data_IF_611100627767
#
_entry.id   IF_611100627767
#
_cell.length_a   1.000
_cell.length_b   1.000
_cell.length_c   1.000
_cell.angle_alpha   90.00
_cell.angle_beta   90.00
_cell.angle_gamma   90.00
#
_symmetry.space_group_name_H-M   'P 1'
#
loop_
_entity.id
_entity.type
_entity.pdbx_description
1 polymer ?
#
# COMPACT_ATOMS: atom_id res chain seq x y z
N UNK A 1 -4.02 21.51 -19.43
CA UNK A 1 -4.50 20.24 -19.93
C UNK A 1 -5.47 19.59 -18.77
N UNK A 2 -6.89 19.74 -19.51
CA UNK A 2 -8.12 18.86 -18.78
C UNK A 2 -7.70 17.52 -18.54
N UNK A 3 -6.94 17.35 -16.94
CA UNK A 3 -7.04 15.92 -17.01
C UNK A 3 -8.53 14.95 -17.06
N UNK A 4 -8.19 14.09 -18.17
CA UNK A 4 -9.47 13.26 -17.95
C UNK A 4 -10.30 12.50 -16.51
N UNK A 5 -11.40 13.19 -16.69
CA UNK A 5 -11.83 12.80 -14.99
C UNK A 5 -11.85 11.20 -14.70
N UNK A 6 -12.04 10.04 -15.66
CA UNK A 6 -11.33 9.08 -16.04
C UNK A 6 -9.99 8.47 -15.78
N UNK A 7 -8.81 9.14 -15.85
CA UNK A 7 -8.09 9.01 -15.45
C UNK A 7 -7.05 9.33 -14.04
N UNK A 8 -8.35 10.20 -13.43
CA UNK A 8 -8.14 10.64 -11.71
C UNK A 8 -9.05 9.87 -11.53
N UNK A 9 -10.23 9.16 -11.49
CA UNK A 9 -10.98 8.07 -10.81
C UNK A 9 -10.18 6.61 -10.64
N UNK A 10 -9.43 6.58 -12.07
CA UNK A 10 -8.82 5.02 -12.03
C UNK A 10 -7.48 5.08 -11.02
N UNK A 11 -7.14 6.34 -11.26
CA UNK A 11 -5.69 6.70 -10.02
C UNK A 11 -6.47 6.31 -8.57
N UNK A 12 -7.38 7.10 -8.30
CA UNK A 12 -7.94 6.84 -7.25
C UNK A 12 -8.36 5.32 -6.39
N UNK A 13 -9.01 4.93 -7.32
CA UNK A 13 -9.20 3.13 -6.97
C UNK A 13 -7.80 2.38 -6.48
N UNK A 14 -6.90 2.65 -7.39
CA UNK A 14 -5.18 2.24 -7.26
C UNK A 14 -4.71 2.52 -6.04
N UNK A 15 -4.97 3.83 -6.01
CA UNK A 15 -4.44 4.35 -4.72
C UNK A 15 -4.91 3.71 -3.29
N UNK A 16 -6.57 3.66 -3.25
CA UNK A 16 -7.27 3.32 -1.95
C UNK A 16 -6.79 1.61 -1.86
N UNK A 17 -6.44 0.89 -2.68
CA UNK A 17 -5.71 -0.49 -2.63
C UNK A 17 -4.19 -0.23 -2.10
N UNK A 18 -3.47 0.29 -2.73
CA UNK A 18 -2.13 0.92 -2.40
C UNK A 18 -2.06 1.14 -0.51
N UNK A 19 -3.12 1.95 -0.31
CA UNK A 19 -3.24 2.53 1.21
C UNK A 19 -3.81 1.22 2.08
N UNK A 20 -4.65 0.63 1.62
CA UNK A 20 -5.43 -0.75 2.90
C UNK A 20 -4.68 -1.75 2.67
N UNK A 21 -3.72 -1.57 1.67
CA UNK A 21 -2.90 -3.02 1.81
C UNK A 21 -1.49 -2.72 2.12
N UNK A 22 -1.46 -1.16 2.48
CA UNK A 22 0.09 -1.00 3.29
C UNK A 22 -0.11 -1.41 4.60
N UNK A 23 -1.28 -0.82 4.91
CA UNK A 23 -1.38 -0.39 6.47
C UNK A 23 -1.85 -1.71 6.60
N UNK A 24 -2.82 -2.91 6.14
CA UNK A 24 -3.11 -4.02 6.68
C UNK A 24 -2.32 -5.23 6.15
N UNK A 25 -1.23 -5.23 5.24
CA UNK A 25 -0.54 -6.46 4.81
C UNK A 25 0.65 -6.44 6.35
N UNK A 26 1.28 -5.56 7.13
CA UNK A 26 1.86 -5.69 8.51
C UNK A 26 1.07 -6.54 9.52
N UNK A 27 -0.46 -6.27 9.26
CA UNK A 27 -1.43 -5.82 10.76
C UNK A 27 -1.58 -7.58 10.34
N UNK A 28 -1.62 -8.45 9.04
CA UNK A 28 -2.49 -9.02 8.74
C UNK A 28 -0.79 -10.61 9.26
N UNK A 29 0.66 -10.07 8.42
CA UNK A 29 1.52 -10.90 9.36
C UNK A 29 1.87 -10.99 10.38
N UNK A 30 1.79 -9.88 10.74
CA UNK A 30 1.56 -9.71 12.74
C UNK A 30 0.63 -10.85 13.59
N UNK A 31 -0.51 -10.39 12.75
CA UNK A 31 -1.93 -11.80 13.57
C UNK A 31 -1.15 -13.07 13.00
N UNK A 32 -0.54 -13.16 11.68
CA UNK A 32 0.10 -14.92 11.67
C UNK A 32 1.37 -15.49 12.89
N UNK A 33 1.77 -14.53 13.50
CA UNK A 33 2.83 -14.66 14.65
C UNK A 33 1.95 -15.28 15.87
N UNK A 34 1.03 -14.39 15.91
CA UNK A 34 0.19 -14.97 17.15
C UNK A 34 -0.45 -16.13 16.94
N UNK A 35 -1.67 -16.29 15.78
CA UNK A 35 -2.10 -17.27 15.66
C UNK A 35 -1.34 -18.42 14.95
N UNK A 36 -0.74 -18.09 14.40
CA UNK A 36 0.50 -19.32 13.65
C UNK A 36 -0.86 -19.98 12.04
N UNK A 37 -1.90 -19.13 12.06
CA UNK A 37 -2.27 -19.43 10.64
C UNK A 37 -1.99 -19.06 9.68
N UNK A 38 -1.55 -20.01 8.58
CA UNK A 38 -1.02 -19.56 7.44
C UNK A 38 -1.98 -18.83 6.41
N UNK A 39 -3.39 -18.77 6.46
CA UNK A 39 -4.01 -18.30 5.70
C UNK A 39 -3.76 -16.34 6.23
N UNK A 40 -3.64 -15.75 6.79
CA UNK A 40 -3.26 -14.83 7.48
C UNK A 40 -2.14 -14.20 7.00
N UNK A 41 -0.88 -15.20 7.00
CA UNK A 41 0.48 -15.00 6.28
C UNK A 41 -0.05 -14.95 4.80
N UNK A 42 -0.67 -15.31 4.34
CA UNK A 42 -0.72 -15.49 2.75
C UNK A 42 -1.37 -13.84 2.20
N UNK A 43 -2.46 -13.65 3.16
CA UNK A 43 -3.27 -12.29 2.77
C UNK A 43 -2.36 -11.40 3.09
N UNK A 44 -1.56 -11.39 4.24
CA UNK A 44 -0.30 -9.99 4.49
C UNK A 44 0.63 -9.94 3.78
N UNK A 45 1.15 -11.21 2.74
CA UNK A 45 2.17 -10.92 1.54
C UNK A 45 1.32 -10.49 0.55
N UNK A 46 -0.34 -10.89 -0.04
CA UNK A 46 -0.77 -10.55 -1.04
C UNK A 46 -0.72 -8.85 -0.71
N UNK A 47 -1.57 -8.74 0.17
CA UNK A 47 -1.66 -7.15 0.33
C UNK A 47 -0.26 -6.11 0.33
N UNK A 48 0.85 -7.11 0.50
CA UNK A 48 2.51 -6.30 0.41
C UNK A 48 2.40 -5.95 -0.88
N UNK A 49 2.23 -7.29 -1.43
CA UNK A 49 2.66 -7.04 -2.94
C UNK A 49 1.49 -6.48 -3.92
N UNK A 50 0.63 -6.47 -3.52
CA UNK A 50 -0.58 -5.26 -4.59
C UNK A 50 0.51 -3.84 -3.91
N UNK A 51 0.89 -3.76 -2.61
CA UNK A 51 1.13 -1.91 -2.45
C UNK A 51 2.58 -2.20 -2.87
N UNK A 52 3.35 -3.06 -3.02
CA UNK A 52 4.59 -2.52 -4.15
C UNK A 52 4.31 -2.47 -5.60
N UNK A 53 3.00 -3.22 -6.31
CA UNK A 53 2.84 -3.05 -7.42
C UNK A 53 2.62 -1.25 -7.87
N UNK A 54 1.52 -1.16 -6.76
CA UNK A 54 0.81 0.47 -6.54
C UNK A 54 2.50 1.59 -6.76
N UNK A 55 2.91 1.20 -5.64
CA UNK A 55 4.13 2.22 -5.49
C UNK A 55 5.20 2.23 -6.58
N UNK A 56 5.32 1.06 -7.28
CA UNK A 56 6.41 1.09 -9.05
C UNK A 56 5.61 1.90 -9.76
N UNK A 57 3.55 1.88 -9.56
CA UNK A 57 3.32 2.61 -10.56
C UNK A 57 3.32 4.20 -10.52
N UNK A 58 3.20 4.35 -9.19
CA UNK A 58 3.69 5.74 -8.56
C UNK A 58 5.18 6.22 -9.44
N UNK A 59 6.01 5.29 -9.39
CA UNK A 59 7.65 5.82 -9.87
C UNK A 59 7.36 6.25 -11.33
N UNK A 60 6.61 5.27 -11.74
CA UNK A 60 6.67 4.79 -13.35
C UNK A 60 5.84 6.69 -13.64
N UNK A 61 4.70 6.90 -13.15
CA UNK A 61 4.29 8.55 -12.95
C UNK A 61 5.16 9.60 -12.75
N UNK A 62 6.08 9.39 -12.11
CA UNK A 62 7.22 10.62 -11.74
C UNK A 62 8.00 10.34 -12.93
N UNK A 63 8.24 9.46 -13.49
CA UNK A 63 9.18 9.61 -15.01
C UNK A 63 8.08 10.19 -16.05
N UNK A 64 6.63 10.36 -15.71
CA UNK A 64 5.84 10.90 -17.14
C UNK A 64 5.58 12.47 -16.29
N UNK A 65 6.08 12.81 -15.62
CA UNK A 65 5.82 14.20 -15.23
C UNK A 65 4.86 14.43 -14.14
N UNK A 66 4.09 13.28 -13.63
CA UNK A 66 2.64 13.61 -13.06
C UNK A 66 3.28 13.32 -11.13
N UNK A 67 4.03 14.43 -10.64
CA UNK A 67 4.23 14.28 -9.57
C UNK A 67 3.24 14.12 -8.20
N UNK A 68 2.25 14.54 -8.40
CA UNK A 68 1.28 13.88 -7.79
C UNK A 68 1.02 12.43 -7.36
N UNK A 69 0.61 11.76 -8.66
CA UNK A 69 0.73 10.34 -8.27
C UNK A 69 2.57 9.64 -7.78
N UNK A 70 3.17 10.07 -7.54
CA UNK A 70 4.56 9.99 -6.98
C UNK A 70 3.95 9.71 -5.94
N UNK A 71 3.59 11.28 -5.00
CA UNK A 71 3.93 11.38 -3.78
C UNK A 71 2.38 10.73 -3.01
N UNK A 72 1.39 10.17 -3.84
CA UNK A 72 0.46 9.61 -3.22
C UNK A 72 0.52 7.50 -3.44
N UNK A 73 1.11 7.69 -4.25
CA UNK A 73 1.38 5.79 -4.43
C UNK A 73 2.68 5.56 -3.81
N UNK A 74 3.48 6.66 -3.73
CA UNK A 74 4.89 6.35 -2.85
C UNK A 74 5.00 6.99 -1.87
N UNK A 75 5.23 7.48 -1.44
CA UNK A 75 5.28 8.58 -0.04
C UNK A 75 4.11 7.94 0.76
N UNK A 76 3.15 8.37 0.24
CA UNK A 76 1.78 8.20 1.22
C UNK A 76 1.72 6.70 2.07
N UNK A 77 1.78 6.07 0.43
CA UNK A 77 1.82 4.31 0.45
C UNK A 77 3.10 3.59 1.99
N UNK A 78 4.16 4.16 1.58
CA UNK A 78 5.04 3.95 2.50
C UNK A 78 5.24 4.73 3.87
N UNK A 79 4.29 5.22 4.22
CA UNK A 79 4.17 6.10 4.97
C UNK A 79 3.31 5.15 6.04
N UNK A 80 2.36 4.39 5.25
CA UNK A 80 1.20 3.86 5.95
C UNK A 80 1.48 2.35 6.20
N UNK A 81 3.03 2.24 5.50
CA UNK A 81 3.19 0.89 5.66
C UNK A 81 4.00 0.49 6.81
N UNK A 82 5.15 1.90 6.91
CA UNK A 82 5.91 2.26 8.75
C UNK A 82 4.76 1.94 9.71
N UNK A 83 3.67 2.63 9.35
CA UNK A 83 2.48 3.21 10.34
C UNK A 83 2.07 1.33 10.85
N UNK A 84 1.75 0.74 9.92
CA UNK A 84 1.27 -0.53 9.73
C UNK A 84 2.24 -1.50 10.55
N UNK A 85 3.33 -1.14 10.10
CA UNK A 85 4.75 -1.67 10.44
C UNK A 85 4.82 -1.93 12.53
N UNK A 86 4.94 0.05 12.90
CA UNK A 86 5.26 0.12 14.03
C UNK A 86 3.92 -0.07 15.08
N UNK A 87 2.78 -0.35 14.38
CA UNK A 87 1.21 -1.06 14.69
C UNK A 87 1.18 -2.28 15.66
N UNK A 88 2.08 -3.01 14.48
CA UNK A 88 2.37 -4.34 14.58
C UNK A 88 3.61 -4.86 15.59
N UNK A 89 4.27 -3.57 15.81
CA UNK A 89 5.42 -3.86 16.79
C UNK A 89 4.89 -3.44 17.81
N UNK A 90 4.37 -2.89 18.17
CA UNK A 90 3.83 -2.25 19.61
C UNK A 90 2.77 -3.32 19.88
N UNK A 91 2.03 -4.22 19.01
CA UNK A 91 1.38 -5.33 19.91
C UNK A 91 2.50 -6.47 20.16
N UNK A 92 3.88 -6.59 19.61
CA UNK A 92 4.49 -7.82 19.96
C UNK A 92 5.03 -7.57 21.23
N UNK A 93 4.86 -6.31 21.96
CA UNK A 93 5.97 -6.32 22.78
C UNK A 93 5.01 -6.62 24.07
#
# INVERSE_FOLDING_TARGET
>A
MRRDFYTTFIGAKGVAFAWVGAFLGPVFIGIYIEARTNEHLWLGIGFLVISLLCMRDGLVGFKHGVVSDFVVYFFVTLGLLVVGISLTWTRFQ
#
